data_IF_861875015960
#
_entry.id   IF_861875015960
#
_cell.length_a   1.000
_cell.length_b   1.000
_cell.length_c   1.000
_cell.angle_alpha   90.00
_cell.angle_beta   90.00
_cell.angle_gamma   90.00
#
_symmetry.space_group_name_H-M   'P 1'
#
loop_
_entity.id
_entity.type
_entity.pdbx_description
1 polymer ?
#
# COMPACT_ATOMS: atom_id res chain seq x y z
N UNK A 1 -9.77 9.31 29.27
CA UNK A 1 -9.60 8.38 27.56
C UNK A 1 -8.64 7.30 27.28
N UNK A 2 -9.14 6.42 26.29
CA UNK A 2 -8.29 5.86 25.70
C UNK A 2 -7.18 6.32 24.75
N UNK A 3 -6.13 5.25 24.06
CA UNK A 3 -5.69 6.40 23.29
C UNK A 3 -5.86 5.76 21.90
N UNK A 4 -5.91 6.86 20.92
CA UNK A 4 -6.40 6.66 19.35
C UNK A 4 -4.71 6.33 18.53
N UNK A 5 -4.94 5.30 17.73
CA UNK A 5 -3.94 4.78 16.68
C UNK A 5 -4.97 5.02 15.33
N UNK A 6 -3.68 5.70 14.52
CA UNK A 6 -4.27 5.94 13.28
C UNK A 6 -3.60 4.47 12.43
N UNK A 7 -4.18 3.49 12.04
CA UNK A 7 -3.37 2.41 10.73
C UNK A 7 -3.79 3.03 8.95
N UNK A 8 -2.40 3.02 8.45
CA UNK A 8 -2.92 3.27 6.77
C UNK A 8 -2.42 1.60 6.48
N UNK A 9 -3.14 1.14 5.50
CA UNK A 9 -3.20 0.41 4.69
C UNK A 9 -1.59 0.14 3.85
N UNK A 10 -1.91 -0.88 2.82
CA UNK A 10 -0.71 -0.82 1.98
C UNK A 10 -1.73 -1.03 0.54
N UNK A 11 -1.04 -1.70 -0.77
CA UNK A 11 -1.30 -1.84 -1.54
C UNK A 11 -2.06 -3.03 -1.71
N UNK A 12 -3.62 -2.93 -2.57
CA UNK A 12 -3.90 -4.31 -1.96
C UNK A 12 -5.87 -3.80 -1.66
N UNK A 13 -5.77 -2.55 -0.94
CA UNK A 13 -6.94 -1.98 -0.21
C UNK A 13 -7.86 -1.35 -1.22
N UNK A 14 -7.39 -0.90 -2.52
CA UNK A 14 -7.73 -0.07 -3.22
C UNK A 14 -9.22 -0.47 -4.05
N UNK A 15 -10.02 0.06 -3.80
CA UNK A 15 -11.20 0.07 -4.84
C UNK A 15 -12.19 1.05 -5.90
N UNK A 16 -12.93 0.87 -6.63
CA UNK A 16 -13.46 1.61 -7.13
C UNK A 16 -14.07 2.95 -6.77
N UNK A 17 -14.43 3.94 -6.88
CA UNK A 17 -15.40 4.61 -5.79
C UNK A 17 -14.71 5.39 -4.37
N UNK A 18 -13.77 4.70 -4.27
CA UNK A 18 -13.00 4.88 -2.77
C UNK A 18 -12.74 6.33 -2.32
N UNK A 19 -13.39 7.11 -1.46
CA UNK A 19 -13.29 8.28 -1.03
C UNK A 19 -14.01 9.48 -1.91
N UNK A 20 -14.79 9.06 -2.82
CA UNK A 20 -15.82 9.60 -3.55
C UNK A 20 -16.54 10.51 -2.59
N UNK A 21 -17.65 9.49 -1.80
CA UNK A 21 -18.18 9.88 -0.57
C UNK A 21 -18.16 11.22 0.23
N UNK A 22 -16.41 10.86 0.54
CA UNK A 22 -15.54 11.67 1.37
C UNK A 22 -15.74 13.40 1.15
N UNK A 23 -15.03 13.00 -0.12
CA UNK A 23 -15.18 14.59 -1.12
C UNK A 23 -16.15 15.05 -1.28
N UNK A 24 -16.96 14.73 -1.44
CA UNK A 24 -18.45 15.23 -1.69
C UNK A 24 -19.26 15.79 -0.56
N UNK A 25 -18.86 14.99 0.56
CA UNK A 25 -19.21 15.67 1.90
C UNK A 25 -18.60 16.46 3.04
N UNK A 26 -17.25 16.45 2.38
CA UNK A 26 -16.44 17.23 3.16
C UNK A 26 -15.39 17.81 2.72
N UNK A 27 -15.64 19.36 2.83
CA UNK A 27 -14.28 20.35 2.12
C UNK A 27 -13.03 19.87 2.72
N UNK A 28 -12.85 19.77 3.72
CA UNK A 28 -11.01 19.18 3.67
C UNK A 28 -10.58 18.16 3.08
N UNK A 29 -11.48 16.85 2.89
CA UNK A 29 -11.64 16.11 2.12
C UNK A 29 -11.28 16.35 0.16
N UNK A 30 -12.25 17.04 -0.07
CA UNK A 30 -12.24 17.89 -1.77
C UNK A 30 -10.95 18.71 -1.56
N UNK A 31 -10.31 19.36 -0.62
CA UNK A 31 -9.37 20.00 -0.83
C UNK A 31 -7.79 18.86 -0.94
N UNK A 32 -7.70 17.90 -0.34
CA UNK A 32 -6.48 16.71 -0.30
C UNK A 32 -6.89 16.42 -2.03
N UNK A 33 -8.03 16.20 -2.12
CA UNK A 33 -8.31 15.43 -3.69
C UNK A 33 -7.58 17.01 -4.66
N UNK A 34 -8.37 17.76 -4.12
CA UNK A 34 -7.58 19.00 -5.08
C UNK A 34 -6.21 18.98 -5.28
N UNK A 35 -5.47 19.13 -4.03
CA UNK A 35 -3.61 19.16 -4.42
C UNK A 35 -3.28 18.27 -4.98
N UNK A 36 -3.93 16.83 -4.88
CA UNK A 36 -3.23 15.83 -5.75
C UNK A 36 -3.37 15.78 -7.07
N UNK A 37 -4.51 16.49 -7.81
CA UNK A 37 -4.73 16.26 -8.88
C UNK A 37 -3.76 17.98 -9.41
N UNK A 38 -3.67 18.48 -8.64
CA UNK A 38 -2.60 19.64 -8.83
C UNK A 38 -1.10 19.21 -9.15
N UNK A 39 -0.62 17.96 -8.44
CA UNK A 39 0.88 17.05 -8.59
C UNK A 39 0.22 16.24 -9.57
N UNK A 40 -0.59 15.21 -10.00
CA UNK A 40 -1.12 14.33 -10.56
C UNK A 40 -2.60 14.13 -11.45
N UNK A 41 -2.56 15.13 -12.16
CA UNK A 41 -3.74 15.14 -12.70
C UNK A 41 -4.31 14.08 -12.69
N UNK A 42 -5.79 13.91 -12.54
CA UNK A 42 -6.90 13.14 -12.63
C UNK A 42 -6.70 12.00 -11.41
N UNK A 43 -6.30 12.33 -10.72
CA UNK A 43 -6.09 11.36 -9.37
C UNK A 43 -7.37 11.02 -8.52
N UNK A 44 -7.78 12.13 -8.75
CA UNK A 44 -9.51 12.33 -8.17
C UNK A 44 -10.70 11.47 -9.16
N UNK A 45 -10.50 11.36 -10.28
CA UNK A 45 -11.22 10.69 -11.08
C UNK A 45 -10.47 9.10 -11.23
N UNK A 46 -9.49 9.04 -11.13
CA UNK A 46 -9.05 7.44 -11.20
C UNK A 46 -9.41 6.95 -10.33
N UNK A 47 -10.01 8.24 -8.62
CA UNK A 47 -9.97 7.12 -7.07
C UNK A 47 -11.64 7.07 -7.50
N UNK A 48 -12.12 7.96 -8.02
CA UNK A 48 -13.79 7.91 -8.21
C UNK A 48 -14.55 7.10 -8.90
N UNK A 49 -13.64 6.75 -10.34
CA UNK A 49 -14.44 6.11 -11.80
C UNK A 49 -13.15 5.49 -12.28
N UNK A 50 -12.18 4.95 -11.87
CA UNK A 50 -11.04 4.34 -12.70
C UNK A 50 -11.62 2.85 -12.05
N UNK A 51 -11.36 1.77 -12.99
CA UNK A 51 -11.37 0.23 -12.97
C UNK A 51 -10.70 -0.40 -11.84
N UNK A 52 -11.14 -1.38 -11.70
CA UNK A 52 -10.34 -2.35 -11.33
C UNK A 52 -8.97 -2.39 -11.67
N UNK A 53 -8.80 -2.96 -12.78
CA UNK A 53 -7.73 -3.23 -13.62
C UNK A 53 -6.84 -1.93 -13.40
N UNK A 54 -7.21 -0.54 -13.77
CA UNK A 54 -6.75 0.82 -13.80
C UNK A 54 -5.68 0.36 -12.38
N UNK A 55 -6.97 0.60 -11.05
CA UNK A 55 -6.38 0.69 -10.07
C UNK A 55 -5.44 -0.61 -9.24
N UNK A 56 -5.12 -1.50 -10.11
CA UNK A 56 -3.83 -2.58 -9.91
C UNK A 56 -2.56 -2.23 -10.09
N UNK A 57 -2.44 -1.30 -11.23
CA UNK A 57 -1.69 -1.04 -11.41
C UNK A 57 -0.65 -0.19 -10.47
N UNK A 58 0.64 -0.53 -10.17
CA UNK A 58 1.37 0.12 -8.76
C UNK A 58 1.76 1.73 -8.79
N UNK A 59 1.56 2.02 -10.13
CA UNK A 59 1.95 3.75 -10.39
C UNK A 59 0.76 4.44 -10.43
N UNK A 60 -0.43 3.30 -9.89
CA UNK A 60 -2.11 4.04 -9.94
C UNK A 60 -2.72 3.94 -8.61
N UNK A 61 -2.38 2.61 -7.87
CA UNK A 61 -2.48 2.31 -6.49
C UNK A 61 -2.06 2.91 -5.56
N UNK A 62 -0.46 3.45 -5.77
CA UNK A 62 0.36 4.06 -4.54
C UNK A 62 -0.73 5.62 -4.11
N UNK A 63 -0.59 6.49 -5.59
CA UNK A 63 -1.29 7.62 -5.20
C UNK A 63 -2.80 7.66 -5.11
N UNK A 64 -3.35 6.88 -5.63
CA UNK A 64 -4.78 6.38 -5.40
C UNK A 64 -5.09 6.54 -3.90
N UNK A 65 -4.24 5.63 -3.36
CA UNK A 65 -4.67 5.05 -1.78
C UNK A 65 -3.99 6.02 -0.82
N UNK A 66 -3.20 6.55 -1.33
CA UNK A 66 -2.29 7.90 -0.38
C UNK A 66 -3.56 9.24 -0.06
N UNK A 67 -4.15 9.51 -1.23
CA UNK A 67 -5.05 10.43 -1.46
C UNK A 67 -6.48 10.38 -0.49
N UNK A 68 -6.72 8.96 -0.96
CA UNK A 68 -7.92 8.54 -0.04
C UNK A 68 -7.62 8.80 1.12
N UNK A 69 -6.64 7.86 1.43
CA UNK A 69 -6.02 7.66 3.69
C UNK A 69 -5.80 9.23 3.85
N UNK A 70 -5.36 9.98 3.37
CA UNK A 70 -5.31 11.47 3.84
C UNK A 70 -6.05 12.19 3.67
N UNK A 71 -6.81 11.78 2.69
CA UNK A 71 -8.62 12.71 2.49
C UNK A 71 -8.94 12.09 3.92
N UNK A 72 -9.67 10.88 4.34
CA UNK A 72 -10.02 10.55 5.76
C UNK A 72 -9.20 11.01 6.66
N UNK A 73 -7.84 10.93 7.18
CA UNK A 73 -7.55 11.63 7.77
C UNK A 73 -7.34 13.06 7.97
N UNK A 74 -7.92 13.65 7.14
CA UNK A 74 -8.07 15.29 7.36
C UNK A 74 -9.46 15.38 7.67
N UNK A 75 -10.92 14.72 7.09
CA UNK A 75 -11.80 14.50 8.06
C UNK A 75 -11.66 14.31 9.64
N UNK A 76 -11.46 13.40 9.79
CA UNK A 76 -11.22 12.59 11.33
C UNK A 76 -10.84 13.85 12.22
N UNK A 77 -9.32 14.35 11.90
CA UNK A 77 -9.02 15.69 12.30
C UNK A 77 -9.48 16.77 12.14
N UNK A 78 -10.43 17.11 11.32
CA UNK A 78 -11.48 18.60 11.42
C UNK A 78 -12.45 17.75 11.71
N UNK A 79 -13.16 16.83 12.55
CA UNK A 79 -13.83 16.65 13.62
C UNK A 79 -13.05 16.35 15.00
N UNK A 80 -11.72 16.60 15.43
CA UNK A 80 -11.15 16.60 16.27
C UNK A 80 -10.87 15.17 16.53
N UNK A 81 -10.96 14.37 15.98
CA UNK A 81 -10.54 13.11 15.83
C UNK A 81 -8.72 13.70 15.94
N UNK A 82 -7.97 13.39 16.54
CA UNK A 82 -6.46 13.16 16.77
C UNK A 82 -5.95 11.94 17.02
N UNK A 83 -5.01 11.45 16.53
CA UNK A 83 -3.82 10.13 16.53
C UNK A 83 -2.84 10.59 18.08
N UNK A 84 -2.98 9.58 19.11
CA UNK A 84 -1.38 9.37 19.76
C UNK A 84 -0.34 8.85 19.14
N UNK A 85 -1.16 7.71 17.94
CA UNK A 85 -0.04 7.18 17.50
C UNK A 85 -0.42 6.74 16.12
N UNK A 86 1.06 6.88 15.07
CA UNK A 86 0.45 6.17 13.76
C UNK A 86 1.23 5.20 13.23
N UNK A 87 0.60 4.13 12.18
CA UNK A 87 1.34 2.88 11.87
C UNK A 87 1.35 2.90 10.37
N UNK A 88 1.78 2.02 9.95
CA UNK A 88 1.36 1.60 8.13
C UNK A 88 2.02 0.71 7.45
N UNK A 89 1.59 0.06 6.74
CA UNK A 89 1.93 -1.23 5.92
C UNK A 89 2.54 -0.44 4.71
N UNK A 90 3.22 -0.70 4.04
CA UNK A 90 4.23 -0.22 2.84
C UNK A 90 3.98 1.01 2.70
N UNK A 91 2.99 1.36 1.66
CA UNK A 91 2.60 2.72 0.90
C UNK A 91 1.78 3.15 2.47
N UNK A 92 1.02 2.51 3.36
CA UNK A 92 0.74 3.06 4.70
C UNK A 92 1.62 3.97 5.22
N UNK A 93 3.09 3.45 5.11
CA UNK A 93 4.37 3.73 5.88
C UNK A 93 4.35 5.37 5.96
N UNK A 94 4.14 5.33 4.01
CA UNK A 94 4.36 7.24 3.62
C UNK A 94 3.15 8.12 4.05
N UNK A 95 2.21 7.20 4.41
CA UNK A 95 0.71 8.23 4.73
C UNK A 95 1.13 8.26 5.87
N UNK A 96 1.57 7.63 7.02
CA UNK A 96 1.67 7.82 8.29
C UNK A 96 2.84 8.87 8.86
N UNK A 97 4.18 8.58 8.05
CA UNK A 97 5.08 9.74 7.81
C UNK A 97 5.04 11.10 7.73
N UNK A 98 3.63 11.10 6.77
CA UNK A 98 2.95 12.61 6.40
C UNK A 98 2.26 13.06 7.44
N UNK A 99 1.51 12.07 8.08
CA UNK A 99 0.24 12.26 8.85
C UNK A 99 0.75 12.57 10.38
N UNK A 100 2.15 12.44 10.64
CA UNK A 100 2.84 12.88 12.32
C UNK A 100 4.01 13.91 11.93
N UNK A 101 4.09 14.49 10.06
CA UNK A 101 4.96 15.71 10.01
C UNK A 101 6.23 15.57 9.67
N UNK A 102 6.21 14.35 9.00
CA UNK A 102 8.06 14.21 8.95
C UNK A 102 7.82 14.87 7.40
N UNK A 103 6.43 14.73 6.77
CA UNK A 103 6.50 15.21 5.23
C UNK A 103 5.38 16.00 5.25
N UNK A 104 5.67 17.00 4.33
CA UNK A 104 4.18 17.85 4.27
C UNK A 104 3.63 16.92 3.38
N UNK A 105 2.16 17.23 3.11
CA UNK A 105 1.18 16.94 2.45
C UNK A 105 1.49 16.57 0.75
N UNK A 106 2.27 17.32 0.31
CA UNK A 106 2.67 17.37 -1.53
C UNK A 106 3.81 16.57 -1.51
N UNK A 107 4.95 16.58 -0.45
CA UNK A 107 6.01 15.82 -0.54
C UNK A 107 5.67 14.58 -0.28
N UNK A 108 4.77 14.49 0.61
CA UNK A 108 4.33 12.83 0.66
C UNK A 108 3.39 12.18 -0.56
N UNK A 109 2.93 13.12 -0.93
CA UNK A 109 1.70 12.97 -2.50
C UNK A 109 2.86 12.63 -3.48
N UNK A 110 4.33 13.51 -3.91
CA UNK A 110 4.76 13.63 -4.81
C UNK A 110 6.07 12.22 -4.28
N UNK A 111 6.32 12.08 -3.05
CA UNK A 111 7.05 11.04 -3.05
C UNK A 111 6.18 9.03 -3.52
N UNK A 112 4.98 8.71 -2.88
CA UNK A 112 4.15 8.23 -3.82
C UNK A 112 4.19 8.25 -4.97
N UNK A 113 3.82 9.27 -5.44
CA UNK A 113 3.99 8.73 -7.30
C UNK A 113 4.69 8.44 -7.56
N UNK A 114 5.89 9.01 -7.37
CA UNK A 114 7.45 8.77 -7.37
C UNK A 114 7.98 7.32 -7.82
N UNK A 115 7.50 6.56 -6.34
CA UNK A 115 7.29 5.44 -5.71
C UNK A 115 7.05 4.63 -6.79
N UNK A 116 5.50 4.45 -6.65
CA UNK A 116 4.75 3.83 -7.58
C UNK A 116 5.01 3.75 -9.25
N UNK A 117 5.69 4.86 -10.35
CA UNK A 117 6.38 4.69 -11.09
C UNK A 117 7.71 3.50 -11.24
N UNK A 118 8.41 3.70 -10.34
CA UNK A 118 9.40 2.86 -10.56
C UNK A 118 9.57 1.19 -9.73
N UNK A 119 8.57 1.38 -8.44
CA UNK A 119 7.86 -0.11 -8.64
C UNK A 119 7.17 -0.43 -9.89
N UNK A 120 6.42 0.30 -10.80
CA UNK A 120 5.44 -0.96 -11.68
C UNK A 120 6.93 -0.85 -12.83
N UNK A 121 7.98 0.33 -13.02
CA UNK A 121 8.84 -0.09 -14.09
C UNK A 121 9.79 -1.13 -13.75
N UNK A 122 10.43 -1.17 -12.49
CA UNK A 122 10.94 -2.48 -12.10
C UNK A 122 10.04 -4.01 -12.33
N UNK A 123 9.05 -3.64 -11.93
CA UNK A 123 8.14 -5.24 -12.04
C UNK A 123 7.77 -5.78 -13.20
N UNK A 124 8.16 -4.22 -14.13
CA UNK A 124 7.53 -4.70 -15.48
C UNK A 124 8.92 -5.70 -16.13
N UNK A 125 10.00 -5.12 -15.83
CA UNK A 125 11.57 -6.18 -16.31
C UNK A 125 11.51 -7.47 -16.08
N UNK A 126 10.85 -8.51 -14.99
CA UNK A 126 10.91 -9.88 -14.68
C UNK A 126 9.88 -10.31 -14.41
N UNK A 127 9.16 -11.76 -15.20
CA UNK A 127 7.63 -12.26 -14.83
C UNK A 127 8.11 -12.97 -13.23
N UNK A 128 7.55 -12.05 -12.32
CA UNK A 128 7.82 -12.47 -10.86
C UNK A 128 6.07 -12.14 -10.18
N UNK A 129 6.01 -13.17 -9.20
CA UNK A 129 4.82 -13.28 -8.64
C UNK A 129 5.27 -13.22 -7.08
N UNK A 130 4.14 -13.11 -6.37
CA UNK A 130 4.56 -12.86 -5.04
C UNK A 130 3.46 -12.97 -4.36
N UNK A 131 3.35 -14.15 -3.23
CA UNK A 131 2.56 -14.62 -2.05
C UNK A 131 2.78 -14.75 -0.66
N UNK A 132 1.63 -14.68 0.09
CA UNK A 132 1.77 -14.96 1.39
C UNK A 132 1.81 -15.97 1.98
N UNK A 133 3.26 -16.60 2.61
CA UNK A 133 3.25 -18.39 3.12
C UNK A 133 2.54 -18.00 4.57
N UNK A 134 1.82 -18.70 5.38
CA UNK A 134 1.42 -18.66 6.47
C UNK A 134 1.77 -20.04 7.38
N UNK A 135 1.17 -19.37 8.87
CA UNK A 135 1.76 -21.12 9.19
C UNK A 135 2.89 -21.64 9.43
N UNK A 136 4.39 -21.22 8.88
CA UNK A 136 4.96 -21.35 8.78
C UNK A 136 6.27 -20.84 9.78
N UNK A 137 7.13 -20.68 10.39
CA UNK A 137 7.91 -19.90 11.21
C UNK A 137 8.73 -19.34 10.06
N UNK A 138 9.44 -17.90 10.46
CA UNK A 138 10.49 -17.30 9.80
C UNK A 138 11.38 -18.05 9.14
N UNK A 139 12.34 -18.90 10.57
CA UNK A 139 13.30 -19.85 9.93
C UNK A 139 12.89 -20.84 8.35
N UNK A 140 11.83 -21.40 8.65
CA UNK A 140 11.44 -22.19 7.85
C UNK A 140 11.24 -21.89 6.53
N UNK A 141 10.39 -20.56 6.42
CA UNK A 141 9.95 -19.86 5.25
C UNK A 141 11.59 -19.87 4.56
N UNK A 142 12.66 -18.98 5.51
CA UNK A 142 13.93 -18.70 4.69
C UNK A 142 14.44 -19.86 4.34
N UNK A 143 14.26 -20.58 5.04
CA UNK A 143 15.14 -22.40 4.30
C UNK A 143 14.61 -22.52 3.47
N UNK A 144 13.76 -22.75 3.25
CA UNK A 144 12.44 -22.94 1.68
C UNK A 144 12.94 -21.84 0.81
N UNK A 145 13.20 -20.71 1.07
CA UNK A 145 13.71 -19.80 0.40
C UNK A 145 14.95 -20.05 -0.83
N UNK A 146 15.78 -20.83 0.50
CA UNK A 146 17.33 -20.79 0.50
C UNK A 146 17.98 -21.87 -0.86
N UNK A 147 16.58 -22.71 -1.17
CA UNK A 147 16.57 -23.18 -2.66
C UNK A 147 16.00 -23.22 -3.82
N UNK A 148 16.10 -21.60 -4.06
CA UNK A 148 15.67 -21.43 -5.24
C UNK A 148 16.66 -20.21 -5.25
N UNK A 149 17.52 -19.85 -6.49
CA UNK A 149 18.45 -18.76 -6.92
C UNK A 149 17.09 -17.34 -6.86
N UNK A 150 16.15 -17.32 -7.22
CA UNK A 150 15.15 -16.27 -7.39
C UNK A 150 13.87 -16.45 -6.48
N UNK A 151 13.76 -16.51 -5.63
CA UNK A 151 13.11 -16.69 -4.51
C UNK A 151 13.17 -16.06 -3.25
N UNK A 152 12.41 -15.43 -2.59
CA UNK A 152 12.84 -14.18 -1.39
C UNK A 152 11.81 -13.62 -0.35
N UNK A 153 12.38 -14.20 0.77
CA UNK A 153 10.97 -13.56 1.89
C UNK A 153 11.62 -12.07 1.83
N UNK A 154 10.31 -11.22 1.50
CA UNK A 154 10.47 -10.09 1.47
C UNK A 154 9.69 -9.15 2.72
N UNK A 155 8.72 -9.48 3.08
CA UNK A 155 7.72 -8.71 4.17
C UNK A 155 7.78 -9.88 6.01
N UNK A 156 8.25 -9.82 6.93
CA UNK A 156 8.27 -10.23 7.66
C UNK A 156 6.91 -9.50 8.42
N UNK A 157 5.48 -9.96 7.75
CA UNK A 157 4.29 -9.05 8.27
C UNK A 157 3.57 -9.07 9.80
N UNK A 158 3.55 -10.71 10.54
CA UNK A 158 3.44 -10.85 11.84
C UNK A 158 3.94 -11.98 11.70
N UNK A 159 3.99 -12.67 13.27
CA UNK A 159 3.92 -14.03 13.92
C UNK A 159 3.11 -15.01 12.69
N UNK A 160 4.10 -15.81 12.33
CA UNK A 160 3.01 -16.82 10.85
C UNK A 160 2.41 -15.88 9.65
N UNK A 161 3.24 -15.40 9.35
CA UNK A 161 2.83 -14.50 7.84
C UNK A 161 3.57 -13.57 7.44
N UNK A 162 4.78 -14.15 6.17
CA UNK A 162 5.64 -14.06 5.63
C UNK A 162 5.34 -13.41 4.13
N UNK A 163 5.88 -12.67 3.74
CA UNK A 163 5.35 -12.10 2.08
C UNK A 163 6.80 -12.75 1.51
N UNK A 164 6.74 -13.48 0.27
CA UNK A 164 7.64 -13.92 -0.36
C UNK A 164 7.30 -13.94 -1.97
N UNK A 165 8.27 -12.80 -3.01
CA UNK A 165 8.35 -13.24 -3.95
C UNK A 165 9.41 -13.02 -4.89
N UNK A 166 9.33 -13.91 -6.04
CA UNK A 166 10.49 -14.65 -6.83
C UNK A 166 9.53 -14.63 -8.44
N UNK A 167 11.11 -15.08 -9.14
CA UNK A 167 10.50 -15.58 -10.49
C UNK A 167 9.41 -16.19 -10.39
N UNK A 168 8.10 -16.14 -11.26
CA UNK A 168 7.08 -17.16 -11.81
C UNK A 168 7.28 -18.48 -11.77
N UNK A 169 8.22 -18.56 -12.60
CA UNK A 169 8.95 -20.05 -12.66
C UNK A 169 9.18 -20.81 -12.10
N UNK A 170 9.99 -19.83 -10.64
CA UNK A 170 10.63 -20.73 -9.29
C UNK A 170 9.23 -20.96 -8.33
N UNK A 171 7.98 -19.94 -8.55
CA UNK A 171 7.45 -20.06 -7.16
C UNK A 171 6.26 -21.23 -7.50
N UNK A 172 6.09 -21.56 -8.57
CA UNK A 172 5.19 -23.01 -8.64
C UNK A 172 5.92 -24.29 -7.81
N UNK A 173 7.24 -24.33 -7.63
CA UNK A 173 8.00 -25.54 -7.21
C UNK A 173 8.12 -25.36 -5.78
N UNK A 174 8.24 -23.64 -5.49
CA UNK A 174 8.55 -23.26 -3.87
C UNK A 174 7.39 -23.41 -3.29
N UNK A 175 5.64 -23.09 -3.75
CA UNK A 175 4.59 -23.32 -3.49
C UNK A 175 4.02 -25.09 -3.16
N UNK A 176 4.89 -25.70 -4.03
CA UNK A 176 4.75 -27.54 -3.31
C UNK A 176 5.76 -27.90 -2.61
N UNK A 177 7.22 -27.15 -2.29
CA UNK A 177 7.76 -26.93 -1.17
C UNK A 177 7.12 -26.66 0.10
N UNK A 178 6.47 -25.51 -0.10
CA UNK A 178 5.81 -24.62 1.18
C UNK A 178 4.77 -25.78 1.83
N UNK A 179 3.76 -26.25 1.04
CA UNK A 179 2.47 -27.17 1.35
C UNK A 179 3.30 -28.09 1.94
N UNK A 180 4.49 -28.59 1.40
CA UNK A 180 4.64 -30.09 2.06
C UNK A 180 5.17 -29.49 3.90
N UNK A 181 5.89 -28.47 3.79
CA UNK A 181 6.41 -28.16 5.19
C UNK A 181 5.27 -28.03 5.97
N UNK A 182 3.98 -27.50 6.38
CA UNK A 182 2.78 -27.31 6.78
C UNK A 182 1.78 -26.63 5.98
#
# INVERSE_FOLDING_TARGET
MGKIAFVFSGQGDQYPGMGKELSEKYPVAASVYAMCDGIRPGTSAQCFEGTVEELKETKNTQPCLFATELAATSVLKDKGVLPDAVAGFSLGEVVAATVCGIFDNETGFRLVCKRGELMQREAEKFDTSMAAVVKLTPEQVVEICERYSDVYPVNFNCPGQITVSGLSSQMTDFFSDVKAAG
#
